data_IF_541380327032
#
_entry.id   IF_541380327032
#
_cell.length_a   1.000
_cell.length_b   1.000
_cell.length_c   1.000
_cell.angle_alpha   90.00
_cell.angle_beta   90.00
_cell.angle_gamma   90.00
#
_symmetry.space_group_name_H-M   'P 1'
#
loop_
_entity.id
_entity.type
_entity.pdbx_description
1 polymer ?
#
# COMPACT_ATOMS: atom_id res chain seq x y z
N UNK A 1 55.00 -52.92 -7.22
CA UNK A 1 56.01 -53.46 -6.19
C UNK A 1 56.06 -55.32 -5.80
N UNK A 2 56.80 -56.31 -5.76
CA UNK A 2 56.66 -57.15 -5.40
C UNK A 2 56.34 -57.14 -3.83
N UNK A 3 55.21 -57.82 -3.56
CA UNK A 3 54.73 -57.74 -2.56
C UNK A 3 55.23 -59.02 -1.54
N UNK A 4 56.77 -58.36 -0.84
CA UNK A 4 56.98 -59.10 -0.19
C UNK A 4 55.79 -59.90 1.29
N UNK A 5 56.25 -61.12 1.02
CA UNK A 5 54.86 -61.53 2.44
C UNK A 5 55.67 -61.10 3.45
N UNK A 6 55.25 -60.52 4.35
CA UNK A 6 55.62 -60.12 5.50
C UNK A 6 55.40 -61.17 6.54
N UNK A 7 54.42 -61.94 6.60
CA UNK A 7 53.84 -62.79 7.54
C UNK A 7 54.87 -64.20 7.55
N UNK A 8 54.77 -64.69 5.94
CA UNK A 8 56.09 -65.77 5.48
C UNK A 8 57.74 -65.04 6.36
N UNK A 9 58.42 -63.72 5.82
CA UNK A 9 59.39 -63.93 6.42
C UNK A 9 59.28 -63.41 8.16
N UNK A 10 58.19 -63.02 8.30
CA UNK A 10 58.26 -63.34 10.45
C UNK A 10 58.19 -64.64 10.62
N UNK A 11 57.53 -65.74 9.96
CA UNK A 11 57.68 -66.86 10.15
C UNK A 11 59.16 -67.47 9.96
N UNK A 12 59.73 -67.11 8.92
CA UNK A 12 60.96 -67.75 8.73
C UNK A 12 62.08 -67.07 10.01
N UNK A 13 61.72 -66.01 10.43
CA UNK A 13 62.39 -64.96 11.40
C UNK A 13 62.40 -65.83 12.78
N UNK A 14 61.50 -66.07 12.99
CA UNK A 14 60.71 -66.62 14.27
C UNK A 14 61.05 -67.82 14.93
N UNK A 15 61.58 -68.95 13.82
CA UNK A 15 62.31 -69.91 13.25
C UNK A 15 63.24 -70.14 13.21
N UNK A 16 64.13 -68.71 13.54
CA UNK A 16 65.58 -68.99 12.96
C UNK A 16 66.31 -68.77 14.62
N UNK A 17 67.71 -69.39 14.07
CA UNK A 17 68.45 -68.75 15.95
C UNK A 17 68.35 -67.71 16.20
N UNK A 18 67.55 -67.73 17.47
CA UNK A 18 67.73 -66.29 17.76
C UNK A 18 68.60 -65.99 18.90
N UNK A 19 69.33 -64.57 18.98
CA UNK A 19 70.16 -63.78 19.53
C UNK A 19 71.13 -63.17 18.95
N UNK A 20 72.89 -62.96 18.99
CA UNK A 20 73.30 -62.11 18.51
C UNK A 20 74.06 -62.96 17.13
N UNK A 21 74.27 -62.99 15.97
CA UNK A 21 75.10 -63.41 14.90
C UNK A 21 76.08 -62.96 14.51
N UNK A 22 77.00 -63.34 14.65
CA UNK A 22 78.53 -63.20 14.68
C UNK A 22 78.88 -63.81 12.67
N UNK A 23 79.42 -62.72 12.25
CA UNK A 23 80.21 -63.41 10.72
C UNK A 23 81.73 -64.09 11.12
N UNK A 24 81.81 -65.13 10.53
CA UNK A 24 82.95 -66.26 10.43
C UNK A 24 83.63 -66.25 9.62
N UNK A 25 85.16 -66.49 9.38
CA UNK A 25 86.08 -66.10 9.00
C UNK A 25 86.50 -67.24 8.28
N UNK A 26 86.03 -68.62 8.75
CA UNK A 26 86.13 -69.82 7.89
C UNK A 26 85.84 -70.08 6.60
N UNK A 27 86.05 -71.33 5.93
CA UNK A 27 86.09 -71.99 4.46
C UNK A 27 85.05 -72.48 4.29
N UNK A 28 83.99 -72.79 5.92
CA UNK A 28 83.10 -74.07 5.69
C UNK A 28 81.82 -73.28 5.07
N UNK A 29 81.12 -74.03 4.63
CA UNK A 29 79.72 -73.33 4.07
C UNK A 29 78.81 -74.04 4.96
N UNK A 30 78.13 -73.06 5.63
CA UNK A 30 76.62 -73.30 6.68
C UNK A 30 76.71 -72.76 7.62
N UNK A 31 75.55 -72.37 8.54
CA UNK A 31 74.99 -71.93 9.71
C UNK A 31 75.21 -73.36 10.59
N UNK A 32 76.57 -73.20 11.52
CA UNK A 32 77.16 -74.51 12.50
C UNK A 32 76.83 -73.77 13.84
N UNK A 33 75.51 -74.52 14.58
CA UNK A 33 75.74 -74.60 15.90
C UNK A 33 76.77 -75.48 16.30
N UNK A 34 77.43 -74.78 16.35
CA UNK A 34 78.77 -75.59 17.43
C UNK A 34 79.10 -74.69 18.50
N UNK A 35 79.43 -75.58 19.60
CA UNK A 35 79.98 -74.80 20.64
C UNK A 35 81.21 -74.40 20.57
N UNK A 36 81.36 -73.35 19.87
CA UNK A 36 82.39 -72.47 19.83
C UNK A 36 82.64 -71.40 20.55
N UNK A 37 82.93 -71.21 21.44
CA UNK A 37 83.12 -70.11 22.74
C UNK A 37 84.09 -69.35 22.01
N UNK A 38 83.76 -68.53 21.50
CA UNK A 38 84.64 -67.39 21.29
C UNK A 38 84.97 -66.47 22.06
N UNK A 39 85.56 -66.16 23.31
CA UNK A 39 85.87 -65.80 24.33
C UNK A 39 85.02 -66.04 25.55
N UNK A 40 84.00 -67.20 25.70
CA UNK A 40 83.49 -67.77 26.76
C UNK A 40 82.15 -67.34 26.34
N UNK A 41 81.66 -67.00 25.49
CA UNK A 41 80.11 -66.90 24.72
C UNK A 41 79.75 -67.63 24.10
N UNK A 42 78.30 -67.91 24.21
CA UNK A 42 78.09 -68.85 23.36
C UNK A 42 77.08 -67.59 21.74
N UNK A 43 77.96 -67.98 20.82
CA UNK A 43 77.31 -67.20 19.07
C UNK A 43 76.96 -67.47 18.37
N UNK A 44 76.18 -67.15 17.69
CA UNK A 44 75.49 -68.19 16.51
C UNK A 44 76.31 -67.13 14.81
N UNK A 45 76.71 -68.33 13.91
CA UNK A 45 78.15 -67.80 13.18
C UNK A 45 77.06 -68.17 11.66
N UNK A 46 77.12 -66.88 11.43
CA UNK A 46 76.22 -66.42 9.80
C UNK A 46 77.79 -66.77 8.62
N UNK A 47 77.31 -67.85 7.90
CA UNK A 47 78.63 -67.72 6.84
C UNK A 47 78.47 -67.65 5.09
N UNK A 48 78.95 -67.50 4.63
CA UNK A 48 79.38 -67.67 2.93
C UNK A 48 80.14 -67.25 2.71
N UNK A 49 80.51 -67.69 1.52
CA UNK A 49 81.54 -67.39 0.44
C UNK A 49 82.32 -66.14 0.71
N UNK A 50 81.63 -65.29 0.33
CA UNK A 50 81.79 -64.09 0.56
C UNK A 50 81.64 -63.36 1.86
N UNK A 51 83.04 -62.82 2.10
CA UNK A 51 82.99 -61.73 3.27
C UNK A 51 81.98 -60.64 3.57
N UNK A 52 81.73 -60.22 2.74
CA UNK A 52 80.90 -59.40 2.59
C UNK A 52 79.35 -59.45 2.99
N UNK A 53 78.98 -60.69 2.38
CA UNK A 53 77.31 -61.55 2.42
C UNK A 53 77.27 -61.73 4.09
N UNK A 54 78.29 -62.31 5.30
CA UNK A 54 78.30 -63.45 5.98
C UNK A 54 78.04 -61.75 6.82
N UNK A 55 78.74 -60.83 6.73
CA UNK A 55 78.76 -59.48 7.50
C UNK A 55 77.23 -59.24 7.54
N UNK A 56 76.57 -58.86 6.50
CA UNK A 56 75.14 -58.88 6.04
C UNK A 56 73.92 -59.60 6.83
N UNK A 57 74.32 -60.76 6.62
CA UNK A 57 73.80 -61.98 7.10
C UNK A 57 73.49 -62.20 8.72
N UNK A 58 74.71 -61.31 9.06
CA UNK A 58 75.02 -61.34 10.69
C UNK A 58 74.31 -59.98 11.46
N UNK A 59 74.08 -58.65 10.57
CA UNK A 59 73.38 -57.70 11.21
C UNK A 59 72.19 -57.76 10.86
N UNK A 60 71.04 -58.19 9.39
CA UNK A 60 69.96 -58.96 9.37
C UNK A 60 69.91 -60.04 10.04
N UNK A 61 69.85 -59.94 11.28
CA UNK A 61 69.69 -61.54 12.43
C UNK A 61 68.49 -61.25 12.24
N UNK A 62 67.66 -62.31 13.09
CA UNK A 62 66.45 -62.62 12.87
C UNK A 62 65.72 -61.71 14.12
N UNK A 63 66.44 -61.39 14.96
CA UNK A 63 65.94 -60.23 16.09
C UNK A 63 65.74 -58.94 15.59
N UNK A 64 66.66 -58.33 14.34
CA UNK A 64 67.01 -56.53 13.77
C UNK A 64 65.68 -57.10 12.56
N UNK A 65 65.47 -58.51 12.05
CA UNK A 65 64.58 -58.75 10.79
C UNK A 65 63.13 -58.61 11.64
N UNK A 66 62.48 -59.24 12.64
CA UNK A 66 61.75 -58.96 13.57
C UNK A 66 61.48 -57.32 14.13
N UNK A 67 62.08 -56.58 14.30
CA UNK A 67 62.25 -55.53 14.99
C UNK A 67 61.92 -54.77 14.33
N UNK A 68 62.59 -54.98 12.51
CA UNK A 68 62.13 -54.08 11.30
C UNK A 68 60.43 -54.52 10.83
N UNK A 69 59.73 -55.15 11.04
CA UNK A 69 58.73 -55.69 10.47
C UNK A 69 57.43 -55.37 11.64
N UNK A 70 58.33 -54.94 12.62
CA UNK A 70 57.70 -54.46 14.05
C UNK A 70 57.08 -52.98 13.60
N UNK A 71 58.55 -52.21 13.23
CA UNK A 71 58.03 -51.14 12.78
C UNK A 71 57.59 -50.66 12.06
N UNK A 72 57.85 -51.74 10.86
CA UNK A 72 56.68 -51.48 9.76
C UNK A 72 55.71 -51.65 9.77
N UNK A 73 55.21 -52.45 10.71
CA UNK A 73 53.52 -52.92 11.09
C UNK A 73 52.85 -51.93 11.95
N UNK A 74 54.10 -51.05 13.05
CA UNK A 74 53.34 -49.76 13.28
C UNK A 74 53.02 -48.55 12.26
N UNK A 75 54.29 -48.20 11.46
CA UNK A 75 54.26 -47.47 10.72
C UNK A 75 52.80 -47.46 9.39
N UNK A 76 52.30 -48.66 9.37
CA UNK A 76 51.25 -49.21 8.15
C UNK A 76 50.18 -48.35 9.01
N UNK A 77 49.90 -48.91 10.56
CA UNK A 77 48.80 -48.62 11.28
C UNK A 77 48.48 -47.03 11.28
N UNK A 78 49.66 -46.22 12.02
CA UNK A 78 49.84 -44.90 11.95
C UNK A 78 49.58 -43.81 10.51
N UNK A 79 49.70 -44.60 9.54
CA UNK A 79 49.53 -44.39 8.00
C UNK A 79 48.14 -44.43 7.77
N UNK A 80 47.64 -45.67 8.51
CA UNK A 80 45.65 -45.54 8.30
C UNK A 80 45.23 -44.86 9.38
N UNK A 81 45.64 -44.37 10.11
CA UNK A 81 45.39 -44.03 10.97
C UNK A 81 45.26 -42.18 10.81
N UNK A 82 46.07 -41.64 10.22
CA UNK A 82 46.38 -40.34 9.71
C UNK A 82 45.47 -40.33 8.10
N UNK A 83 45.14 -41.66 7.58
CA UNK A 83 44.41 -41.48 6.53
C UNK A 83 42.96 -40.91 6.87
N UNK A 84 42.62 -42.16 8.22
CA UNK A 84 41.20 -41.84 8.58
C UNK A 84 40.73 -40.69 9.08
N UNK A 85 42.21 -39.71 9.89
CA UNK A 85 41.93 -38.21 10.18
C UNK A 85 41.90 -37.41 8.98
N UNK A 86 42.74 -37.53 8.10
CA UNK A 86 42.41 -36.94 6.99
C UNK A 86 41.23 -36.74 5.65
N UNK A 87 40.37 -38.16 5.73
CA UNK A 87 38.92 -38.11 5.66
C UNK A 87 38.05 -37.58 6.67
N UNK A 88 38.04 -37.60 7.66
CA UNK A 88 37.31 -36.96 8.88
C UNK A 88 37.35 -35.61 8.33
N UNK A 89 38.77 -35.22 8.63
CA UNK A 89 38.52 -33.64 8.74
C UNK A 89 38.13 -33.00 6.82
N UNK A 90 38.27 -34.11 5.84
CA UNK A 90 37.77 -33.34 4.20
C UNK A 90 36.41 -33.59 5.21
N UNK A 91 35.46 -33.94 5.22
CA UNK A 91 34.32 -34.41 5.48
C UNK A 91 33.52 -33.12 6.52
N UNK A 92 34.54 -32.64 7.19
CA UNK A 92 33.87 -31.71 8.29
C UNK A 92 34.43 -30.23 7.83
N UNK A 93 35.64 -30.53 7.13
CA UNK A 93 35.57 -28.93 6.10
C UNK A 93 34.09 -28.66 4.68
N UNK A 94 34.07 -29.90 4.09
CA UNK A 94 32.70 -29.85 3.48
C UNK A 94 31.18 -29.18 3.71
N UNK A 95 31.07 -29.91 5.36
CA UNK A 95 30.02 -29.76 6.50
C UNK A 95 30.10 -28.50 6.80
N UNK A 96 31.25 -27.78 7.18
CA UNK A 96 31.34 -26.55 7.60
C UNK A 96 30.87 -25.57 6.22
N UNK A 97 31.69 -25.89 5.02
CA UNK A 97 31.07 -25.00 3.87
C UNK A 97 29.98 -25.12 3.66
N UNK A 98 29.14 -25.98 4.00
CA UNK A 98 27.67 -26.25 3.02
C UNK A 98 26.79 -25.26 4.54
N UNK A 99 27.12 -25.32 5.55
CA UNK A 99 26.61 -24.44 7.00
C UNK A 99 26.92 -22.99 6.59
N UNK A 100 28.17 -22.57 5.99
CA UNK A 100 28.30 -21.23 5.75
C UNK A 100 27.81 -20.48 4.74
N UNK A 101 27.39 -21.59 3.14
CA UNK A 101 26.35 -21.53 2.15
C UNK A 101 24.91 -21.38 3.04
N UNK A 102 24.48 -21.95 3.63
CA UNK A 102 23.29 -21.95 4.05
C UNK A 102 23.03 -20.24 4.99
N UNK A 103 24.20 -20.59 5.70
CA UNK A 103 24.03 -19.02 6.79
C UNK A 103 24.11 -17.99 5.79
N UNK A 104 24.89 -17.89 4.73
CA UNK A 104 25.11 -16.84 4.12
C UNK A 104 23.64 -16.48 2.95
N UNK A 105 22.95 -17.06 2.97
CA UNK A 105 21.35 -17.52 2.09
C UNK A 105 20.61 -17.02 3.48
N UNK A 106 20.47 -17.04 4.56
CA UNK A 106 20.12 -16.69 5.59
C UNK A 106 20.38 -15.29 5.86
N UNK A 107 21.36 -14.60 5.91
CA UNK A 107 21.84 -13.39 6.07
C UNK A 107 21.32 -12.74 5.26
N UNK A 108 21.27 -12.55 3.79
CA UNK A 108 20.52 -12.20 2.75
C UNK A 108 19.07 -11.80 2.83
N UNK A 109 18.47 -13.38 2.86
CA UNK A 109 16.74 -12.70 3.71
C UNK A 109 16.83 -12.08 4.47
N UNK A 110 17.26 -11.90 5.78
CA UNK A 110 17.35 -11.55 7.03
C UNK A 110 17.69 -10.18 6.64
N UNK A 111 18.45 -9.46 5.46
CA UNK A 111 18.94 -8.16 5.14
C UNK A 111 18.16 -7.54 4.66
N UNK A 112 17.21 -8.31 3.83
CA UNK A 112 15.82 -7.93 2.91
C UNK A 112 15.15 -7.64 3.24
N UNK A 113 14.33 -8.26 4.87
CA UNK A 113 13.58 -8.79 5.59
C UNK A 113 13.93 -6.98 6.54
N UNK A 114 14.58 -6.82 6.82
CA UNK A 114 15.96 -5.64 7.54
C UNK A 114 15.34 -4.63 6.63
N UNK A 115 15.73 -4.56 5.59
CA UNK A 115 15.41 -3.22 4.95
C UNK A 115 14.10 -2.95 4.96
N UNK A 116 12.87 -4.25 4.10
CA UNK A 116 11.57 -3.92 4.47
C UNK A 116 10.85 -3.01 5.74
N UNK A 117 11.64 -3.62 7.11
CA UNK A 117 11.13 -3.15 7.73
C UNK A 117 11.50 -2.03 8.73
N UNK A 118 12.93 -1.77 8.21
CA UNK A 118 13.55 -0.15 8.73
C UNK A 118 13.19 0.80 7.83
N UNK A 119 12.05 0.31 6.67
CA UNK A 119 11.62 1.64 5.55
C UNK A 119 9.95 2.14 6.67
N UNK A 120 10.29 3.63 6.20
CA UNK A 120 9.09 4.24 6.91
C UNK A 120 7.55 3.93 6.10
N UNK A 121 6.55 3.28 6.84
CA UNK A 121 5.51 2.90 6.10
C UNK A 121 4.15 3.22 7.26
N UNK A 122 3.85 4.56 6.65
CA UNK A 122 2.37 4.78 6.71
C UNK A 122 1.29 3.99 6.85
N UNK A 123 0.42 3.54 7.80
CA UNK A 123 -0.40 2.60 7.23
C UNK A 123 -1.29 3.07 6.14
N UNK A 124 -1.54 5.01 6.43
CA UNK A 124 -2.50 5.72 4.99
C UNK A 124 -1.82 6.27 4.39
N UNK A 125 -1.57 6.61 3.37
CA UNK A 125 -1.02 7.15 2.40
C UNK A 125 -0.85 8.71 2.30
N UNK A 126 0.27 9.70 2.82
CA UNK A 126 0.04 10.98 3.61
C UNK A 126 -0.71 11.60 2.60
N UNK A 127 -0.12 11.18 1.44
CA UNK A 127 -0.72 12.88 0.80
C UNK A 127 -1.86 12.34 -0.26
N UNK A 128 -2.44 10.84 -0.90
CA UNK A 128 -3.40 10.67 -1.62
C UNK A 128 -4.52 10.04 -0.21
N UNK A 129 -4.16 9.60 0.75
CA UNK A 129 -4.73 8.93 1.49
C UNK A 129 -5.73 7.26 1.49
N UNK A 130 -4.78 7.08 0.78
CA UNK A 130 -5.42 5.48 0.17
C UNK A 130 -4.46 4.72 1.42
N UNK A 131 -4.99 3.32 1.27
CA UNK A 131 -4.71 2.40 2.44
C UNK A 131 -3.29 1.58 1.90
N UNK A 132 -2.23 1.63 3.09
CA UNK A 132 -1.38 0.40 2.38
C UNK A 132 -1.80 -0.72 1.94
N UNK A 133 -1.30 -1.28 1.29
CA UNK A 133 -1.53 -2.53 0.48
C UNK A 133 -0.63 -3.95 0.45
N UNK A 134 0.50 -3.25 0.06
CA UNK A 134 1.99 -4.26 -0.26
C UNK A 134 2.57 -3.55 -0.41
N UNK A 135 4.00 -4.53 -0.12
CA UNK A 135 5.49 -4.09 -0.50
C UNK A 135 5.36 -4.91 -1.98
N UNK A 136 6.17 -4.09 -3.12
CA UNK A 136 6.61 -4.24 -4.60
C UNK A 136 7.70 -3.96 -4.97
N UNK A 137 8.67 -4.68 -5.42
CA UNK A 137 9.67 -4.66 -5.46
C UNK A 137 9.84 -3.57 -6.76
N UNK A 138 10.65 -2.49 -7.22
CA UNK A 138 10.32 -1.49 -8.06
C UNK A 138 11.90 -1.29 -8.54
N UNK A 139 11.84 -1.14 -9.71
CA UNK A 139 13.52 -1.64 -10.51
C UNK A 139 14.10 -0.63 -10.14
N UNK A 140 13.89 0.52 -9.90
CA UNK A 140 14.78 1.98 -9.78
C UNK A 140 14.52 2.08 -8.00
N UNK A 141 13.93 1.96 -7.69
CA UNK A 141 13.63 2.58 -6.08
C UNK A 141 13.42 1.15 -5.14
N UNK A 142 14.12 -0.12 -5.61
CA UNK A 142 13.72 -1.32 -4.91
C UNK A 142 12.75 -1.42 -3.92
N UNK A 143 12.32 -2.07 -2.59
CA UNK A 143 11.54 -2.37 -2.53
C UNK A 143 10.90 -1.67 -1.75
N UNK A 144 8.78 -1.12 -2.37
CA UNK A 144 8.47 0.19 -1.90
C UNK A 144 7.41 -0.18 -1.43
N UNK A 145 6.30 0.48 -0.30
CA UNK A 145 5.31 0.27 0.30
C UNK A 145 3.97 1.32 -1.37
N UNK A 146 3.26 0.06 -0.87
CA UNK A 146 2.22 0.76 -2.02
C UNK A 146 0.76 0.50 -1.46
N UNK A 147 0.33 1.76 -1.85
CA UNK A 147 -1.10 2.01 -1.00
C UNK A 147 -2.48 2.02 -2.43
N UNK A 148 -3.65 1.50 -1.88
CA UNK A 148 -4.93 1.26 -3.35
C UNK A 148 -5.42 0.43 -2.57
N UNK A 149 -5.90 -0.28 -3.34
CA UNK A 149 -6.66 -1.73 -3.75
C UNK A 149 -5.72 -3.09 -4.73
N UNK A 150 -6.49 -3.94 -4.49
CA UNK A 150 -6.24 -5.50 -5.05
C UNK A 150 -6.58 -5.72 -6.82
N UNK A 151 -6.85 -4.18 -7.27
CA UNK A 151 -6.56 -4.11 -9.00
C UNK A 151 -5.11 -3.49 -9.56
N UNK A 152 -5.00 -2.01 -8.37
CA UNK A 152 -4.48 -0.94 -8.95
C UNK A 152 -3.86 -0.63 -7.13
N UNK A 153 -2.38 -0.40 -7.05
CA UNK A 153 -1.54 0.14 -5.94
C UNK A 153 -0.67 0.68 -6.38
N UNK A 154 0.04 2.14 -5.44
CA UNK A 154 0.87 3.09 -5.96
C UNK A 154 1.63 3.36 -5.23
N UNK A 155 2.97 3.84 -5.69
CA UNK A 155 3.82 4.47 -4.28
C UNK A 155 3.52 5.95 -3.66
N UNK A 156 4.17 6.32 -2.57
CA UNK A 156 3.83 7.37 -2.10
C UNK A 156 4.53 8.64 -2.80
N UNK A 157 3.22 9.51 -3.38
CA UNK A 157 3.49 10.95 -4.29
C UNK A 157 4.76 10.94 -4.06
N UNK A 158 5.53 11.55 -5.01
CA UNK A 158 6.68 12.37 -5.10
C UNK A 158 6.59 13.59 -5.73
N UNK A 159 7.01 14.18 -5.31
CA UNK A 159 7.50 16.06 -5.58
C UNK A 159 8.46 16.44 -6.61
N UNK A 160 8.19 16.49 -8.22
CA UNK A 160 8.83 16.85 -8.62
C UNK A 160 9.59 18.42 -8.60
N UNK A 161 10.68 18.58 -9.91
CA UNK A 161 10.98 19.79 -9.85
C UNK A 161 10.25 21.38 -10.25
N UNK A 162 9.32 20.81 -10.76
CA UNK A 162 7.94 21.41 -11.49
C UNK A 162 6.95 21.64 -10.24
N UNK A 163 6.90 21.42 -9.07
CA UNK A 163 6.09 20.98 -8.14
C UNK A 163 4.69 20.38 -8.22
N UNK A 164 4.97 19.43 -8.79
CA UNK A 164 3.48 18.30 -9.39
C UNK A 164 3.88 17.26 -8.53
N UNK A 165 2.78 17.07 -7.97
CA UNK A 165 3.23 15.46 -7.28
C UNK A 165 2.77 14.32 -8.58
N UNK A 166 3.19 13.14 -8.69
CA UNK A 166 3.22 12.34 -9.45
C UNK A 166 3.74 10.96 -8.35
N UNK A 167 3.13 9.57 -8.88
CA UNK A 167 3.31 8.23 -8.04
C UNK A 167 2.92 7.23 -9.61
N UNK A 168 3.80 6.22 -9.11
CA UNK A 168 3.61 5.31 -10.05
C UNK A 168 2.57 4.25 -9.40
N UNK A 169 2.11 3.79 -10.85
CA UNK A 169 1.19 2.22 -10.52
C UNK A 169 1.39 1.47 -10.82
N UNK A 170 1.49 0.54 -9.85
CA UNK A 170 1.65 -1.19 -10.32
C UNK A 170 -0.02 -1.78 -10.12
N UNK A 171 -0.44 -2.65 -11.75
CA UNK A 171 -1.28 -3.12 -12.36
C UNK A 171 -0.75 -4.53 -11.92
N UNK A 172 -2.28 -4.61 -10.83
CA UNK A 172 -2.34 -5.84 -10.35
C UNK A 172 -2.53 -7.09 -11.02
N UNK A 173 -3.63 -6.64 -12.14
CA UNK A 173 -4.37 -7.96 -13.33
C UNK A 173 -2.96 -8.23 -14.57
N UNK A 174 -2.18 -7.45 -14.90
CA UNK A 174 -0.94 -6.96 -15.51
C UNK A 174 -0.09 -7.70 -14.95
N UNK A 175 0.54 -7.51 -13.70
CA UNK A 175 1.38 -7.89 -12.99
C UNK A 175 2.90 -7.13 -13.09
N UNK A 176 2.99 -5.48 -13.14
CA UNK A 176 3.82 -5.02 -13.30
C UNK A 176 3.42 -3.48 -13.41
N UNK A 177 4.83 -2.61 -13.46
CA UNK A 177 5.02 -1.02 -13.25
C UNK A 177 4.43 -0.49 -14.56
N UNK A 178 3.27 0.59 -14.25
CA UNK A 178 2.84 0.89 -15.14
C UNK A 178 3.07 2.51 -15.37
N UNK A 179 3.43 3.15 -16.21
CA UNK A 179 3.78 4.72 -16.23
C UNK A 179 2.92 5.64 -15.17
N UNK A 180 3.61 6.53 -14.74
CA UNK A 180 3.46 7.58 -13.71
C UNK A 180 1.68 7.88 -13.77
N UNK A 181 0.93 8.35 -12.74
CA UNK A 181 -0.09 9.10 -12.68
C UNK A 181 0.27 10.02 -12.08
N UNK A 182 -0.37 11.53 -12.63
CA UNK A 182 -0.12 12.55 -12.43
C UNK A 182 -1.18 12.99 -11.33
N UNK A 183 -1.29 13.74 -10.13
CA UNK A 183 -2.28 13.65 -8.86
C UNK A 183 -3.21 15.00 -9.19
N UNK A 184 -2.32 15.79 -10.05
CA UNK A 184 -3.53 16.94 -9.80
C UNK A 184 -2.77 18.14 -8.48
N UNK A 185 -2.42 17.90 -7.52
CA UNK A 185 -2.56 18.07 -6.17
C UNK A 185 -1.05 18.90 -6.22
N UNK A 186 -1.29 20.37 -6.02
CA UNK A 186 -0.33 21.43 -5.44
C UNK A 186 -0.03 21.67 -3.89
N UNK A 187 0.98 22.41 -3.24
CA UNK A 187 0.76 22.91 -2.01
C UNK A 187 0.60 24.05 -2.33
N UNK A 188 -1.01 24.19 -1.65
CA UNK A 188 -0.70 25.73 -1.43
C UNK A 188 0.00 26.23 0.20
N UNK A 189 1.05 26.77 -0.09
CA UNK A 189 1.43 27.76 0.96
C UNK A 189 0.44 28.71 1.93
N UNK A 190 1.19 28.85 3.16
CA UNK A 190 0.22 29.54 4.41
C UNK A 190 -0.13 30.87 4.19
N UNK A 191 0.63 31.22 3.50
CA UNK A 191 0.67 33.24 2.69
C UNK A 191 -0.53 32.93 1.72
N UNK A 192 -0.69 31.96 0.73
CA UNK A 192 -1.58 32.00 0.03
C UNK A 192 -2.71 31.83 0.34
N UNK A 193 -2.91 30.87 1.79
CA UNK A 193 -3.94 30.37 2.34
C UNK A 193 -4.75 31.84 2.62
N UNK A 194 -3.60 32.39 3.82
CA UNK A 194 -4.25 33.76 4.48
C UNK A 194 -4.53 34.59 3.64
N UNK A 195 -4.21 34.73 2.33
CA UNK A 195 -4.41 35.62 0.93
C UNK A 195 -5.70 35.19 0.49
N UNK A 196 -6.45 33.97 0.14
CA UNK A 196 -7.49 33.62 -0.12
C UNK A 196 -8.39 33.59 0.98
N UNK A 197 -8.01 33.45 1.93
CA UNK A 197 -9.22 34.13 3.18
C UNK A 197 -9.45 35.45 3.38
N UNK A 198 -8.15 36.74 3.08
CA UNK A 198 -8.95 37.73 3.37
C UNK A 198 -9.63 38.36 1.90
N UNK A 199 -9.21 37.47 1.16
CA UNK A 199 -10.13 37.87 -0.67
C UNK A 199 -11.81 36.90 -0.63
N UNK A 200 -11.90 36.65 0.54
CA UNK A 200 -13.08 36.01 0.74
C UNK A 200 -13.42 36.53 1.40
N UNK A 201 -13.07 36.63 2.48
CA UNK A 201 -13.77 38.25 3.31
C UNK A 201 -13.86 39.47 2.89
N UNK A 202 -13.37 40.04 2.06
CA UNK A 202 -13.52 40.72 0.99
C UNK A 202 -14.88 40.73 0.13
N UNK A 203 -14.94 39.66 -0.44
CA UNK A 203 -16.27 39.32 -1.50
C UNK A 203 -17.25 39.31 -0.44
N UNK A 204 -17.52 38.96 0.59
CA UNK A 204 -18.52 38.78 1.54
C UNK A 204 -18.66 40.20 1.99
N UNK A 205 -17.95 40.77 2.34
CA UNK A 205 -17.76 42.49 2.55
C UNK A 205 -18.43 42.95 1.67
N UNK A 206 -18.22 43.01 0.35
CA UNK A 206 -18.63 43.89 -0.65
C UNK A 206 -20.06 43.24 -0.88
N UNK A 207 -20.32 41.99 -1.26
CA UNK A 207 -21.39 41.17 -1.35
C UNK A 207 -22.53 41.90 -0.24
N UNK A 208 -22.17 42.30 0.88
CA UNK A 208 -23.27 42.74 2.14
C UNK A 208 -23.79 44.07 1.95
N UNK A 209 -22.67 45.30 1.25
CA UNK A 209 -22.90 46.16 0.83
C UNK A 209 -24.12 46.71 0.26
N UNK A 210 -25.07 46.83 0.90
CA UNK A 210 -26.03 47.38 0.40
C UNK A 210 -26.28 48.92 -0.09
N UNK A 211 -26.28 49.43 -1.05
CA UNK A 211 -26.52 51.14 -1.31
C UNK A 211 -28.17 51.75 -1.39
N UNK A 212 -28.60 52.83 -0.32
CA UNK A 212 -30.07 52.71 -0.63
C UNK A 212 -29.81 54.71 -1.43
N UNK A 213 -30.09 54.26 -2.28
CA UNK A 213 -30.50 55.46 -3.41
C UNK A 213 -31.04 56.81 -2.64
N UNK A 214 -30.72 57.92 -2.77
CA UNK A 214 -30.95 59.30 -2.29
C UNK A 214 -32.40 59.18 -2.70
N UNK A 215 -33.31 59.71 -1.50
CA UNK A 215 -34.50 59.87 -1.50
C UNK A 215 -34.04 61.75 -2.57
N UNK A 216 -34.80 61.09 -3.68
CA UNK A 216 -35.23 62.70 -4.52
C UNK A 216 -36.37 63.57 -3.86
N UNK A 217 -35.94 64.39 -3.13
CA UNK A 217 -36.64 65.12 -2.60
C UNK A 217 -36.72 66.50 -3.13
N UNK A 218 -37.08 66.37 -4.53
CA UNK A 218 -37.00 67.76 -5.63
C UNK A 218 -37.80 67.99 -6.15
N UNK A 219 -38.99 68.10 -5.87
CA UNK A 219 -40.45 67.75 -6.37
C UNK A 219 -40.19 69.34 -7.17
N UNK A 220 -39.72 69.65 -8.41
CA UNK A 220 -39.83 70.92 -8.87
C UNK A 220 -41.96 70.81 -9.00
N UNK A 221 -42.22 71.64 -8.68
CA UNK A 221 -43.57 72.59 -9.39
C UNK A 221 -43.77 72.13 -10.60
N UNK A 222 -44.04 71.65 -11.59
CA UNK A 222 -44.38 70.95 -12.91
C UNK A 222 -43.89 69.51 -13.26
N UNK A 223 -43.18 68.73 -12.62
CA UNK A 223 -43.20 67.36 -13.43
C UNK A 223 -43.97 66.52 -13.36
N UNK A 224 -44.44 65.98 -13.99
CA UNK A 224 -45.53 64.76 -14.40
C UNK A 224 -44.65 63.33 -13.84
N UNK A 225 -45.55 62.70 -13.36
CA UNK A 225 -45.12 61.41 -12.57
C UNK A 225 -44.57 60.01 -12.89
N UNK A 226 -44.98 60.80 -14.44
CA UNK A 226 -43.65 59.62 -15.43
C UNK A 226 -42.31 60.00 -15.65
N UNK A 227 -42.16 60.91 -15.40
CA UNK A 227 -40.66 62.02 -15.25
C UNK A 227 -39.97 61.17 -13.93
N UNK A 228 -40.52 60.81 -13.12
CA UNK A 228 -40.17 60.32 -11.49
C UNK A 228 -39.73 58.58 -12.07
N UNK A 229 -40.21 58.29 -12.36
CA UNK A 229 -40.04 56.60 -12.58
C UNK A 229 -38.91 56.49 -13.80
N UNK A 230 -38.78 57.42 -14.65
CA UNK A 230 -38.13 57.32 -16.13
C UNK A 230 -36.76 57.48 -14.76
N UNK A 231 -36.46 58.32 -14.11
CA UNK A 231 -35.33 58.31 -13.82
C UNK A 231 -34.57 57.36 -12.52
N UNK A 232 -35.84 56.96 -11.67
CA UNK A 232 -35.49 56.16 -10.75
C UNK A 232 -35.30 54.89 -11.43
N UNK A 233 -35.93 54.55 -12.59
CA UNK A 233 -35.08 53.37 -12.90
C UNK A 233 -34.21 53.41 -13.34
N UNK A 234 -33.58 54.41 -14.45
CA UNK A 234 -32.09 55.20 -15.33
C UNK A 234 -31.01 55.04 -14.04
N UNK A 235 -31.25 55.40 -12.48
CA UNK A 235 -30.73 54.96 -11.35
C UNK A 235 -30.26 53.56 -11.05
N UNK A 236 -31.28 52.97 -11.08
CA UNK A 236 -31.71 51.81 -10.41
C UNK A 236 -30.71 50.43 -11.88
N UNK A 237 -30.61 51.07 -13.55
CA UNK A 237 -30.22 50.49 -13.85
C UNK A 237 -28.78 50.58 -14.24
N UNK A 238 -28.56 51.81 -13.95
CA UNK A 238 -26.99 52.23 -13.66
C UNK A 238 -26.21 51.72 -12.29
N UNK A 239 -26.76 51.64 -11.33
CA UNK A 239 -26.21 50.97 -10.04
C UNK A 239 -26.18 49.50 -10.41
N UNK A 240 -26.88 48.92 -11.09
CA UNK A 240 -27.12 47.22 -11.14
C UNK A 240 -25.99 47.54 -12.14
N UNK A 241 -25.76 47.87 -13.71
CA UNK A 241 -24.71 47.65 -14.24
C UNK A 241 -23.47 47.87 -13.75
N UNK A 242 -23.44 48.76 -12.65
CA UNK A 242 -21.78 48.42 -11.87
C UNK A 242 -21.64 47.52 -11.03
N UNK A 243 -22.46 46.29 -11.11
CA UNK A 243 -22.76 45.41 -10.19
C UNK A 243 -22.99 45.64 -9.10
N UNK A 244 -23.57 46.17 -8.41
CA UNK A 244 -23.84 46.69 -7.09
C UNK A 244 -25.50 45.75 -7.03
N UNK A 245 -25.91 45.50 -5.55
CA UNK A 245 -26.77 44.86 -5.39
C UNK A 245 -27.69 45.78 -4.80
N UNK A 246 -29.15 46.16 -5.52
CA UNK A 246 -29.95 47.65 -5.09
C UNK A 246 -30.85 46.38 -4.76
N UNK A 247 -31.61 47.04 -3.31
CA UNK A 247 -33.08 47.04 -2.21
C UNK A 247 -33.50 47.65 -2.82
N UNK A 248 -35.02 47.70 -3.41
CA UNK A 248 -35.90 48.61 -2.60
C UNK A 248 -36.73 48.09 -1.77
N UNK A 249 -36.75 49.20 -1.34
CA UNK A 249 -37.60 49.55 0.08
C UNK A 249 -38.85 49.41 -0.02
N UNK A 250 -39.51 48.07 0.16
CA UNK A 250 -40.79 47.81 0.10
C UNK A 250 -41.72 48.84 1.13
N UNK A 251 -41.88 50.04 0.61
CA UNK A 251 -43.28 50.64 0.92
C UNK A 251 -44.40 49.96 1.55
N UNK A 252 -44.47 49.67 2.63
CA UNK A 252 -46.08 49.09 2.79
C UNK A 252 -46.67 50.09 2.74
N UNK A 253 -47.43 49.59 1.66
CA UNK A 253 -48.79 49.79 0.94
C UNK A 253 -49.57 48.73 1.00
N UNK A 254 -50.38 49.03 2.21
CA UNK A 254 -51.61 47.95 2.47
C UNK A 254 -52.47 47.04 1.35
N UNK A 255 -52.55 45.93 1.93
CA UNK A 255 -53.26 44.79 1.68
C UNK A 255 -53.82 44.96 0.19
N UNK A 256 -53.98 43.88 -0.25
CA UNK A 256 -54.50 42.94 -1.36
C UNK A 256 -54.42 42.16 -2.52
N UNK A 257 -53.55 41.90 -2.94
CA UNK A 257 -53.18 40.77 -3.85
C UNK A 257 -52.23 39.68 -3.44
N UNK A 258 -52.17 39.12 -2.15
CA UNK A 258 -51.12 37.88 -1.65
C UNK A 258 -52.48 36.51 -0.96
N UNK A 259 -53.66 36.78 -1.20
CA UNK A 259 -55.10 36.04 -0.04
C UNK A 259 -55.67 35.17 -0.76
N UNK A 260 -55.28 35.14 -2.92
CA UNK A 260 -56.70 33.61 -2.94
C UNK A 260 -56.19 32.52 -2.78
N UNK A 261 -57.45 31.68 -2.34
CA UNK A 261 -57.48 30.29 -2.05
C UNK A 261 -56.77 30.03 -0.61
N UNK A 262 -56.85 30.62 0.53
CA UNK A 262 -57.01 30.59 1.75
C UNK A 262 -58.34 29.65 1.63
N UNK A 263 -58.14 28.20 2.41
CA UNK A 263 -59.39 27.92 2.86
C UNK A 263 -60.06 28.58 4.39
N UNK A 264 -60.71 28.51 4.47
CA UNK A 264 -61.69 29.21 5.41
C UNK A 264 -63.31 29.95 4.86
N UNK A 265 -64.05 30.26 5.83
CA UNK A 265 -65.25 30.74 5.69
C UNK A 265 -64.85 32.61 5.15
N UNK A 266 -65.01 32.71 3.92
CA UNK A 266 -64.63 34.34 3.83
C UNK A 266 -66.05 34.74 3.08
N UNK A 267 -66.31 36.00 3.45
CA UNK A 267 -66.89 37.10 2.85
C UNK A 267 -67.72 36.63 1.61
N UNK A 268 -68.97 36.38 0.58
CA UNK A 268 -69.09 36.79 -0.62
C UNK A 268 -68.31 37.47 -1.09
N UNK A 269 -68.22 39.30 -0.91
CA UNK A 269 -67.69 40.16 -1.40
C UNK A 269 -66.21 40.24 -1.62
N UNK A 270 -65.56 39.21 -1.29
CA UNK A 270 -64.33 38.91 -1.35
C UNK A 270 -63.71 37.56 -1.88
N UNK A 271 -65.11 37.12 -2.67
CA UNK A 271 -64.43 35.73 -3.38
C UNK A 271 -64.54 36.05 -4.87
N UNK A 272 -63.58 35.82 -5.79
CA UNK A 272 -62.98 36.15 -7.12
C UNK A 272 -63.04 34.80 -7.95
N UNK A 273 -62.85 35.24 -9.05
CA UNK A 273 -62.74 34.24 -10.24
C UNK A 273 -61.56 33.52 -10.24
N UNK A 274 -61.61 31.99 -9.93
CA UNK A 274 -60.51 30.97 -9.44
C UNK A 274 -60.49 31.10 -8.24
N UNK A 275 -61.34 31.06 -7.47
CA UNK A 275 -61.14 30.44 -6.06
C UNK A 275 -62.15 29.05 -6.14
N UNK A 276 -62.33 28.14 -5.08
CA UNK A 276 -62.65 27.23 -5.01
C UNK A 276 -63.97 27.22 -3.82
N UNK A 277 -65.02 27.00 -3.82
CA UNK A 277 -66.07 27.08 -2.88
C UNK A 277 -66.59 26.12 -2.84
N UNK A 278 -66.95 25.85 -1.50
CA UNK A 278 -67.76 24.24 -1.18
C UNK A 278 -69.23 24.58 -1.11
N UNK A 279 -69.97 24.26 -2.13
CA UNK A 279 -71.60 24.19 -1.44
C UNK A 279 -72.51 23.01 -1.29
N UNK A 280 -72.60 23.34 -0.31
CA UNK A 280 -74.11 21.53 -0.31
C UNK A 280 -73.63 20.45 -0.14
N UNK A 281 -71.76 20.62 0.11
CA UNK A 281 -71.44 19.45 0.18
C UNK A 281 -69.97 19.32 -0.83
N UNK A 282 -70.50 19.96 -2.05
CA UNK A 282 -69.88 19.58 -3.46
C UNK A 282 -68.69 21.17 -3.69
N UNK A 283 -67.61 21.07 -4.39
CA UNK A 283 -66.60 21.90 -4.45
C UNK A 283 -66.72 22.68 -6.21
N UNK A 284 -66.82 24.03 -5.88
CA UNK A 284 -67.04 24.53 -7.53
C UNK A 284 -65.92 25.68 -7.59
N UNK A 285 -65.67 25.94 -8.86
CA UNK A 285 -64.71 26.69 -9.46
C UNK A 285 -65.40 27.97 -9.69
N UNK A 286 -64.99 29.23 -8.85
CA UNK A 286 -66.13 30.55 -9.28
C UNK A 286 -64.98 31.22 -11.05
N UNK A 287 -66.13 30.88 -11.75
CA UNK A 287 -65.83 31.41 -12.95
C UNK A 287 -65.70 33.10 -13.06
N UNK A 288 -66.87 33.84 -12.73
CA UNK A 288 -67.48 35.16 -12.66
C UNK A 288 -68.07 35.36 -11.44
N UNK A 289 -67.88 36.59 -10.81
CA UNK A 289 -68.75 37.30 -9.76
C UNK A 289 -68.99 38.82 -10.06
N UNK A 290 -70.54 38.47 -10.14
CA UNK A 290 -71.44 39.77 -10.23
C UNK A 290 -71.79 40.40 -8.53
N UNK A 291 -71.50 41.72 -8.59
CA UNK A 291 -71.74 42.47 -7.53
C UNK A 291 -72.97 43.40 -7.62
N UNK A 292 -74.02 43.10 -7.17
CA UNK A 292 -75.13 44.62 -6.56
C UNK A 292 -75.06 44.73 -5.78
N UNK A 293 -76.04 46.18 -5.49
CA UNK A 293 -75.95 46.45 -4.32
C UNK A 293 -76.82 46.37 -2.93
N UNK A 294 -76.86 44.91 -3.32
CA UNK A 294 -77.16 44.41 -1.71
C UNK A 294 -76.62 42.30 -2.00
N UNK A 295 -76.78 41.91 -2.98
CA UNK A 295 -76.08 40.92 -3.19
C UNK A 295 -75.10 40.66 -4.04
N UNK A 296 -74.30 39.28 -3.78
CA UNK A 296 -73.61 38.43 -4.80
C UNK A 296 -73.77 37.15 -5.40
N UNK A 297 -73.30 37.65 -6.70
CA UNK A 297 -73.93 36.14 -7.32
C UNK A 297 -72.42 35.50 -8.29
N UNK A 298 -71.93 34.28 -7.72
CA UNK A 298 -70.92 33.93 -8.34
C UNK A 298 -71.28 32.65 -9.35
N UNK A 299 -71.09 32.68 -10.50
CA UNK A 299 -71.28 31.85 -11.28
C UNK A 299 -69.75 30.76 -11.31
N UNK A 300 -70.33 29.29 -11.51
CA UNK A 300 -69.15 28.21 -11.51
C UNK A 300 -68.99 27.77 -12.89
N UNK A 301 -67.84 27.28 -13.02
CA UNK A 301 -67.54 27.02 -14.45
C UNK A 301 -68.57 25.17 -13.89
N UNK A 302 -69.26 25.07 -14.94
CA UNK A 302 -70.14 24.23 -14.94
C UNK A 302 -71.50 24.74 -15.12
N UNK A 303 -72.15 25.85 -14.94
CA UNK A 303 -72.99 26.55 -15.78
C UNK A 303 -74.36 27.11 -14.18
N UNK A 304 -73.52 26.44 -13.17
CA UNK A 304 -74.38 26.52 -11.66
C UNK A 304 -74.09 28.06 -11.24
N UNK A 305 -75.13 28.63 -10.95
CA UNK A 305 -75.02 29.47 -9.81
C UNK A 305 -75.48 29.64 -8.27
N UNK A 306 -74.74 30.47 -7.69
CA UNK A 306 -74.89 30.86 -5.88
C UNK A 306 -75.36 32.47 -5.99
N UNK A 307 -76.22 33.04 -5.72
CA UNK A 307 -76.35 34.04 -5.32
C UNK A 307 -77.11 34.08 -4.05
N UNK A 308 -75.93 35.25 -3.05
CA UNK A 308 -76.41 35.59 -1.53
C UNK A 308 -76.21 36.76 -1.46
N UNK A 309 -76.68 37.33 -0.14
CA UNK A 309 -76.10 38.56 0.35
C UNK A 309 -74.41 38.73 0.28
N UNK A 310 -74.36 40.15 0.05
CA UNK A 310 -72.86 40.42 0.56
C UNK A 310 -72.00 40.42 1.57
N UNK A 311 -72.79 40.07 2.59
CA UNK A 311 -72.16 39.87 3.89
C UNK A 311 -72.28 37.95 3.99
N UNK A 312 -72.58 37.32 3.38
CA UNK A 312 -72.78 35.96 4.09
C UNK A 312 -71.47 35.17 3.89
N UNK A 313 -70.86 34.52 4.85
CA UNK A 313 -69.73 33.39 4.86
C UNK A 313 -70.19 32.47 3.68
N UNK A 314 -69.22 32.36 3.04
CA UNK A 314 -68.85 31.21 2.32
C UNK A 314 -68.09 30.55 2.51
N UNK A 315 -68.11 29.16 2.30
CA UNK A 315 -66.46 28.21 2.42
C UNK A 315 -65.66 28.18 1.39
N UNK A 316 -64.45 29.15 1.47
CA UNK A 316 -63.30 29.33 0.53
C UNK A 316 -62.60 27.46 0.87
N UNK A 317 -62.18 27.20 0.02
CA UNK A 317 -61.34 25.61 -0.29
C UNK A 317 -59.95 26.12 -1.16
N UNK A 318 -59.20 25.55 -0.84
CA UNK A 318 -58.46 24.85 -1.41
C UNK A 318 -58.33 24.52 -2.72
N UNK A 319 -57.34 24.70 -3.97
CA UNK A 319 -57.75 23.99 -5.51
C UNK A 319 -57.92 22.16 -5.00
N UNK A 320 -58.53 21.68 -5.45
CA UNK A 320 -58.69 20.01 -5.26
C UNK A 320 -57.35 19.75 -6.08
N UNK A 321 -56.59 18.93 -4.88
CA UNK A 321 -55.51 18.55 -6.10
C UNK A 321 -55.66 17.21 -6.68
N UNK A 322 -55.53 17.54 -7.94
CA UNK A 322 -56.08 16.01 -8.88
C UNK A 322 -55.61 14.91 -8.59
N UNK A 323 -56.10 14.07 -7.58
CA UNK A 323 -54.81 12.53 -7.64
C UNK A 323 -55.57 11.63 -8.70
N UNK A 324 -54.27 11.39 -9.30
CA UNK A 324 -54.14 10.77 -10.31
C UNK A 324 -55.31 10.19 -11.05
N UNK A 325 -55.85 10.46 -11.89
CA UNK A 325 -56.50 9.51 -13.24
C UNK A 325 -55.74 9.36 -14.25
N UNK A 326 -55.15 8.09 -14.34
CA UNK A 326 -54.73 8.13 -15.59
C UNK A 326 -55.53 8.05 -16.18
N UNK A 327 -54.85 8.07 -17.31
CA UNK A 327 -55.72 8.01 -19.23
C UNK A 327 -54.19 7.73 -19.54
N UNK A 328 -53.76 6.02 -19.98
CA UNK A 328 -53.01 5.55 -21.08
C UNK A 328 -53.28 6.13 -22.08
N UNK A 329 -51.99 6.92 -22.98
CA UNK A 329 -52.13 6.54 -24.32
C UNK A 329 -52.27 5.44 -24.84
N UNK A 330 -53.13 5.69 -26.08
CA UNK A 330 -52.97 4.59 -27.37
C UNK A 330 -53.02 6.16 -28.49
#
# INVERSE_FOLDING_TARGET
>A
MSSIDKQALREVAEKATPGNWRRTSSLFNGITVTPFSLCGEEVTLAHTVEKRDAEFIAAANPDTVLALLAENIQLQREKEAIEAVALALRDDMRDAREQLEEAEKQIVELSRAASVNSQWKPDVCPVTGRKFFMWIEHETLGYVPTYGGPFDSYTIPTRDSSGEFSCERYDHDLGGWVGGEFIGLYLIDDDEQCRVSELEERIAELEARTVTPPKNNVANVGDSRWMWYQRDLMWIETIRAAGIGVKQQQDSVDSDVGSRNQPGMVVAVHIGAGDFVKVKGQVFEVEETDFDDHDVTLWFVGGNALKCSAGCPVEVVSAPVAAGIKVKGE
#
